data_IF_194564882270
#
_entry.id   IF_194564882270
#
_cell.length_a   1.000
_cell.length_b   1.000
_cell.length_c   1.000
_cell.angle_alpha   90.00
_cell.angle_beta   90.00
_cell.angle_gamma   90.00
#
_symmetry.space_group_name_H-M   'P 1'
#
loop_
_entity.id
_entity.type
_entity.pdbx_description
1 polymer ?
#
# COMPACT_ATOMS: atom_id res chain seq x y z
N UNK A 1 6.96 26.95 26.36
CA UNK A 1 5.32 26.77 26.80
C UNK A 1 4.23 26.59 25.42
N UNK A 2 4.75 25.49 24.86
CA UNK A 2 3.27 25.63 23.56
C UNK A 2 2.10 25.45 23.88
N UNK A 3 1.45 26.61 23.46
CA UNK A 3 0.10 27.15 23.81
C UNK A 3 -0.79 26.03 22.88
N UNK A 4 -0.96 25.00 23.33
CA UNK A 4 -1.92 24.23 22.93
C UNK A 4 -3.47 24.69 22.96
N UNK A 5 -3.75 25.64 22.34
CA UNK A 5 -5.38 25.72 22.20
C UNK A 5 -5.65 24.56 21.54
N UNK A 6 -6.80 23.74 21.48
CA UNK A 6 -7.75 22.97 21.47
C UNK A 6 -8.00 23.58 19.74
N UNK A 7 -7.28 23.01 18.76
CA UNK A 7 -8.22 23.27 17.33
C UNK A 7 -9.03 22.53 16.81
N UNK A 8 -10.01 22.91 16.19
CA UNK A 8 -10.88 21.87 15.58
C UNK A 8 -10.08 21.00 15.05
N UNK A 9 -10.73 19.96 14.47
CA UNK A 9 -10.62 18.35 14.07
C UNK A 9 -9.90 18.65 12.81
N UNK A 10 -10.73 19.62 12.18
CA UNK A 10 -10.14 20.05 10.96
C UNK A 10 -8.80 20.54 10.78
N UNK A 11 -8.48 21.49 11.57
CA UNK A 11 -7.21 22.10 11.74
C UNK A 11 -6.17 20.82 12.42
N UNK A 12 -6.03 20.60 13.17
CA UNK A 12 -5.42 19.06 13.20
C UNK A 12 -4.94 18.61 11.89
N UNK A 13 -6.05 18.18 10.88
CA UNK A 13 -5.80 17.65 9.50
C UNK A 13 -4.77 18.78 8.78
N UNK A 14 -4.95 19.48 8.52
CA UNK A 14 -4.40 20.50 7.75
C UNK A 14 -3.34 20.71 8.33
N UNK A 15 -2.61 20.84 9.91
CA UNK A 15 -1.69 21.05 10.37
C UNK A 15 -0.66 19.67 9.68
N UNK A 16 -1.52 18.58 10.02
CA UNK A 16 -0.91 17.09 9.85
C UNK A 16 -0.52 16.93 8.14
N UNK A 17 -1.19 17.76 7.12
CA UNK A 17 -1.07 17.85 5.76
C UNK A 17 0.38 18.83 5.50
N UNK A 18 0.04 20.23 6.02
CA UNK A 18 0.95 20.34 6.09
C UNK A 18 2.81 20.23 6.59
N UNK A 19 2.58 19.11 7.70
CA UNK A 19 4.01 18.13 8.16
C UNK A 19 4.27 17.28 7.37
N UNK A 20 2.96 16.41 6.33
CA UNK A 20 3.79 15.82 5.17
C UNK A 20 4.44 16.90 4.25
N UNK A 21 4.36 18.10 4.41
CA UNK A 21 5.11 18.61 3.04
C UNK A 21 6.62 19.13 3.61
N UNK A 22 7.04 18.79 4.96
CA UNK A 22 8.32 19.70 5.58
C UNK A 22 9.24 18.76 4.73
N UNK A 23 10.83 19.36 4.96
CA UNK A 23 11.78 18.44 4.40
C UNK A 23 12.12 17.45 5.23
N UNK A 24 12.25 16.42 5.32
CA UNK A 24 12.59 15.37 6.15
C UNK A 24 11.37 14.22 6.56
N UNK A 25 10.17 14.98 5.69
CA UNK A 25 9.15 14.06 6.32
C UNK A 25 8.53 13.55 5.27
N UNK A 26 8.57 14.25 4.54
CA UNK A 26 7.92 14.39 2.94
C UNK A 26 8.62 13.34 1.98
N UNK A 27 9.58 12.45 2.84
CA UNK A 27 10.36 11.49 1.67
C UNK A 27 9.67 9.41 2.59
N UNK A 28 9.03 10.10 3.42
CA UNK A 28 8.45 8.99 4.04
C UNK A 28 7.45 8.79 3.49
N UNK A 29 6.46 9.74 3.20
CA UNK A 29 4.87 9.80 2.43
C UNK A 29 5.59 10.07 0.71
N UNK A 30 6.37 10.64 0.35
CA UNK A 30 6.31 9.94 -1.43
C UNK A 30 6.79 8.80 -1.65
N UNK A 31 8.00 7.95 -0.59
CA UNK A 31 8.39 6.80 -1.41
C UNK A 31 7.49 5.83 -1.26
N UNK A 32 6.68 5.07 0.08
CA UNK A 32 5.89 4.51 -0.39
C UNK A 32 4.56 4.72 -1.41
N UNK A 33 4.27 6.13 -1.46
CA UNK A 33 3.48 6.65 -2.69
C UNK A 33 3.91 5.96 -3.95
N UNK A 34 4.93 6.19 -4.35
CA UNK A 34 5.29 5.83 -5.73
C UNK A 34 5.62 4.52 -5.34
N UNK A 35 6.29 3.66 -4.74
CA UNK A 35 6.26 2.19 -4.86
C UNK A 35 4.81 1.66 -5.37
N UNK A 36 3.43 2.15 -4.28
CA UNK A 36 2.38 2.17 -4.48
C UNK A 36 1.89 2.21 -6.06
N UNK A 37 2.25 3.21 -6.55
CA UNK A 37 1.59 3.73 -8.03
C UNK A 37 2.30 2.65 -8.80
N UNK A 38 3.50 2.69 -8.73
CA UNK A 38 4.40 1.54 -9.74
C UNK A 38 3.80 -0.11 -9.49
N UNK A 39 3.74 -0.52 -8.24
CA UNK A 39 3.06 -1.80 -7.97
C UNK A 39 1.88 -1.99 -9.05
N UNK A 40 0.82 -0.84 -9.07
CA UNK A 40 -0.19 -0.97 -9.16
C UNK A 40 -0.48 -1.01 -10.89
N UNK A 41 0.24 -0.07 -11.54
CA UNK A 41 0.50 -0.06 -12.97
C UNK A 41 1.42 -1.00 -13.52
N UNK A 42 2.36 -2.06 -12.53
CA UNK A 42 2.84 -3.19 -13.53
C UNK A 42 1.74 -3.92 -13.08
N UNK A 43 0.91 -3.81 -11.73
CA UNK A 43 -0.02 -5.32 -12.30
C UNK A 43 -1.23 -5.08 -12.75
N UNK A 44 -1.62 -3.85 -12.70
CA UNK A 44 -2.61 -3.51 -13.73
C UNK A 44 -2.25 -4.09 -15.33
N UNK A 45 -1.02 -3.28 -15.71
CA UNK A 45 -0.48 -4.36 -17.45
C UNK A 45 -0.61 -5.30 -17.52
N UNK A 46 -0.20 -6.27 -16.24
CA UNK A 46 0.36 -7.77 -16.34
C UNK A 46 -1.19 -8.21 -16.30
N UNK A 47 -2.48 -7.58 -15.80
CA UNK A 47 -3.90 -7.81 -15.61
C UNK A 47 -4.83 -7.83 -17.47
N UNK A 48 -3.71 -6.54 -17.90
CA UNK A 48 -4.79 -5.94 -19.06
C UNK A 48 -3.98 -7.10 -19.69
N UNK A 49 -2.83 -7.70 -19.97
CA UNK A 49 -2.17 -8.50 -20.87
C UNK A 49 -2.63 -9.87 -20.57
N UNK A 50 -3.31 -10.39 -19.49
CA UNK A 50 -3.69 -11.94 -19.77
C UNK A 50 -4.82 -11.76 -19.56
N UNK A 51 -5.70 -10.89 -19.63
CA UNK A 51 -7.37 -11.11 -19.66
C UNK A 51 -7.65 -10.99 -21.17
N UNK A 52 -7.21 -10.75 -22.27
CA UNK A 52 -7.44 -11.11 -23.59
C UNK A 52 -7.38 -12.91 -23.66
N UNK A 53 -6.13 -13.51 -23.06
CA UNK A 53 -5.98 -14.83 -23.31
C UNK A 53 -6.94 -15.71 -22.55
N UNK A 54 -7.11 -15.18 -20.67
CA UNK A 54 -8.08 -15.70 -20.17
C UNK A 54 -9.73 -15.76 -20.78
N UNK A 55 -9.72 -14.62 -21.95
CA UNK A 55 -10.94 -14.43 -21.92
C UNK A 55 -11.44 -15.30 -23.38
N UNK A 56 -10.49 -15.39 -24.02
CA UNK A 56 -10.29 -16.29 -25.42
C UNK A 56 -10.14 -17.24 -24.87
N UNK A 57 -9.91 -18.04 -24.03
CA UNK A 57 -9.76 -19.65 -23.40
C UNK A 57 -10.77 -19.57 -22.81
N UNK A 58 -11.77 -19.10 -22.22
CA UNK A 58 -13.20 -19.16 -21.65
C UNK A 58 -14.02 -19.68 -22.71
N UNK A 59 -14.17 -18.32 -23.89
CA UNK A 59 -14.96 -18.30 -24.89
C UNK A 59 -14.95 -19.25 -25.89
N UNK A 60 -13.17 -20.16 -26.30
CA UNK A 60 -13.25 -21.54 -26.72
C UNK A 60 -14.01 -22.56 -26.09
N UNK A 61 -14.31 -22.52 -25.23
CA UNK A 61 -14.75 -24.34 -24.28
C UNK A 61 -16.44 -23.69 -24.54
N UNK A 62 -16.85 -22.74 -25.25
CA UNK A 62 -18.73 -22.51 -25.31
C UNK A 62 -18.88 -22.85 -26.96
N UNK A 63 -20.05 -23.75 -26.91
CA UNK A 63 -20.79 -24.38 -28.17
C UNK A 63 -21.23 -22.70 -28.59
N UNK A 64 -21.24 -22.48 -29.85
CA UNK A 64 -22.18 -21.27 -30.83
C UNK A 64 -23.38 -21.53 -30.51
N UNK A 65 -23.74 -22.14 -30.52
CA UNK A 65 -25.61 -22.02 -29.44
C UNK A 65 -25.14 -21.05 -27.88
N UNK A 66 -24.15 -20.74 -27.51
CA UNK A 66 -23.95 -20.38 -26.12
C UNK A 66 -23.33 -18.92 -26.48
N UNK A 67 -23.10 -18.49 -27.70
CA UNK A 67 -22.66 -16.99 -28.02
C UNK A 67 -22.82 -15.95 -27.55
N UNK A 68 -24.48 -15.70 -27.26
CA UNK A 68 -24.92 -14.98 -26.64
C UNK A 68 -24.64 -15.13 -24.72
N UNK A 69 -24.49 -16.12 -24.38
CA UNK A 69 -23.83 -15.58 -22.94
C UNK A 69 -22.56 -14.76 -23.04
N UNK A 70 -21.51 -14.93 -24.25
CA UNK A 70 -20.45 -14.31 -24.39
C UNK A 70 -20.79 -12.85 -23.83
N UNK A 71 -21.45 -12.02 -23.84
CA UNK A 71 -22.07 -10.92 -23.64
C UNK A 71 -22.56 -10.33 -22.23
N UNK A 72 -22.63 -11.67 -21.57
CA UNK A 72 -22.94 -11.70 -20.23
C UNK A 72 -21.83 -12.37 -19.21
N UNK A 73 -20.63 -12.68 -20.01
CA UNK A 73 -19.52 -13.34 -19.27
C UNK A 73 -18.55 -12.04 -19.55
N UNK A 74 -18.52 -11.12 -20.41
CA UNK A 74 -17.81 -10.12 -20.30
C UNK A 74 -17.37 -9.45 -19.37
N UNK A 75 -18.66 -8.84 -18.95
CA UNK A 75 -18.80 -7.95 -17.47
C UNK A 75 -18.54 -8.40 -16.75
N UNK A 76 -18.94 -9.97 -16.48
CA UNK A 76 -19.22 -10.47 -15.26
C UNK A 76 -17.21 -10.92 -14.65
N UNK A 77 -16.78 -11.38 -16.18
CA UNK A 77 -15.02 -11.68 -15.91
C UNK A 77 -14.54 -10.30 -15.49
N UNK A 78 -14.61 -9.53 -15.80
CA UNK A 78 -13.83 -7.86 -15.88
C UNK A 78 -14.56 -7.83 -14.05
N UNK A 79 -15.74 -7.79 -13.98
CA UNK A 79 -15.91 -7.16 -12.48
C UNK A 79 -15.10 -8.61 -11.42
N UNK A 80 -15.51 -9.70 -11.56
CA UNK A 80 -14.35 -10.67 -11.13
C UNK A 80 -13.42 -10.63 -10.41
N UNK A 81 -12.59 -10.27 -11.86
CA UNK A 81 -11.13 -9.79 -11.67
C UNK A 81 -10.54 -8.17 -11.12
N UNK A 82 -11.89 -7.31 -11.25
CA UNK A 82 -11.43 -6.16 -10.41
C UNK A 82 -11.34 -6.52 -9.13
N UNK A 83 -12.17 -6.98 -8.55
CA UNK A 83 -12.39 -7.54 -7.46
C UNK A 83 -11.70 -8.04 -6.89
N UNK A 84 -11.10 -9.19 -7.60
CA UNK A 84 -10.22 -9.86 -6.93
C UNK A 84 -8.59 -9.34 -6.46
N UNK A 85 -8.69 -8.50 -8.21
CA UNK A 85 -6.97 -7.62 -8.10
C UNK A 85 -7.42 -6.19 -7.24
N UNK A 86 -8.40 -5.98 -6.64
CA UNK A 86 -9.06 -4.83 -5.66
C UNK A 86 -8.33 -5.34 -4.03
N UNK A 87 -9.08 -6.46 -3.98
CA UNK A 87 -8.31 -7.34 -3.12
C UNK A 87 -6.73 -8.16 -2.26
N UNK A 88 -6.35 -8.78 -3.55
CA UNK A 88 -5.16 -8.76 -3.75
C UNK A 88 -4.03 -7.48 -3.30
N UNK A 89 -4.46 -6.51 -3.87
CA UNK A 89 -3.91 -5.04 -4.09
C UNK A 89 -3.79 -4.42 -2.86
N UNK A 90 -5.29 -4.46 -2.12
CA UNK A 90 -5.42 -4.24 -0.93
C UNK A 90 -4.44 -4.46 0.11
N UNK A 91 -4.26 -5.68 0.20
CA UNK A 91 -3.52 -7.13 1.31
C UNK A 91 -1.74 -5.96 0.57
N UNK A 92 -1.93 -6.10 -0.29
CA UNK A 92 -0.26 -6.17 -0.77
C UNK A 92 0.25 -4.22 0.08
N UNK A 93 -0.86 -3.51 -0.78
CA UNK A 93 -0.71 -2.12 -0.42
C UNK A 93 -0.76 -2.00 1.18
N UNK A 94 -1.28 -2.80 2.44
CA UNK A 94 -1.29 -2.30 3.69
C UNK A 94 0.26 -3.38 3.86
N UNK A 95 0.37 -3.96 3.15
CA UNK A 95 2.01 -4.78 4.31
C UNK A 95 2.87 -3.90 4.02
N UNK A 96 2.66 -3.90 2.80
CA UNK A 96 3.93 -2.46 2.09
C UNK A 96 3.88 -0.64 3.09
N UNK A 97 2.72 -0.57 3.49
CA UNK A 97 2.48 0.48 4.38
C UNK A 97 2.94 0.13 5.95
N UNK A 98 2.37 -0.74 6.26
CA UNK A 98 2.79 -0.92 7.64
C UNK A 98 4.51 -0.53 8.08
N UNK A 99 5.34 -0.90 7.46
CA UNK A 99 6.88 -0.14 8.11
C UNK A 99 6.85 1.17 7.78
N UNK A 100 6.37 1.92 6.76
CA UNK A 100 6.43 3.27 6.52
C UNK A 100 5.68 3.85 7.42
N UNK A 101 3.92 3.60 7.99
CA UNK A 101 3.59 4.05 8.87
C UNK A 101 4.38 4.12 10.32
N UNK A 102 5.61 2.87 10.76
CA UNK A 102 5.82 3.08 11.94
C UNK A 102 6.93 4.41 11.82
N UNK A 103 7.68 4.11 10.96
CA UNK A 103 8.46 5.22 10.69
C UNK A 103 7.93 6.42 10.70
N UNK A 104 7.44 6.74 9.78
CA UNK A 104 6.80 8.46 9.88
C UNK A 104 6.33 8.55 11.30
N UNK A 105 5.32 7.50 11.66
CA UNK A 105 4.77 8.36 13.02
C UNK A 105 6.01 8.42 14.12
N UNK A 106 7.26 7.70 14.30
CA UNK A 106 8.62 8.21 14.55
C UNK A 106 9.26 9.54 14.10
N UNK A 107 9.16 9.76 12.95
CA UNK A 107 9.46 10.77 12.61
C UNK A 107 9.00 12.16 12.92
N UNK A 108 7.49 11.99 12.95
CA UNK A 108 6.74 12.77 13.57
C UNK A 108 6.66 13.39 14.47
N UNK A 109 6.78 11.88 15.65
CA UNK A 109 6.60 12.16 17.05
C UNK A 109 8.48 12.96 17.32
N UNK A 110 9.73 12.61 16.85
CA UNK A 110 11.05 13.23 16.81
C UNK A 110 10.73 14.71 16.46
N UNK A 111 9.95 15.36 15.22
CA UNK A 111 9.53 16.45 14.75
C UNK A 111 9.05 17.25 15.38
N UNK A 112 7.91 16.63 16.67
CA UNK A 112 7.25 17.53 17.45
C UNK A 112 7.72 17.63 18.98
N UNK A 113 8.79 16.25 19.22
CA UNK A 113 9.12 16.69 20.86
C UNK A 113 10.17 17.17 20.74
N UNK A 114 11.35 17.26 19.58
CA UNK A 114 12.61 17.82 19.64
C UNK A 114 12.39 19.03 19.60
N UNK A 115 12.43 20.20 19.77
CA UNK A 115 12.55 21.44 19.83
C UNK A 115 14.24 22.04 19.58
N UNK A 116 14.79 20.63 19.24
CA UNK A 116 16.13 20.60 19.17
C UNK A 116 16.51 19.93 17.68
N UNK A 117 16.66 20.56 16.90
CA UNK A 117 17.93 20.81 15.58
C UNK A 117 19.08 19.45 14.77
N UNK A 118 18.44 18.35 15.67
CA UNK A 118 19.07 17.59 15.46
C UNK A 118 18.29 15.92 14.34
N UNK A 119 17.33 16.37 13.48
CA UNK A 119 16.80 15.15 12.44
C UNK A 119 18.32 14.33 11.88
N UNK A 120 18.09 13.05 13.01
CA UNK A 120 19.44 12.00 12.30
C UNK A 120 19.29 11.60 11.42
N UNK A 121 20.14 12.41 10.16
CA UNK A 121 20.24 12.17 8.51
C UNK A 121 20.74 10.50 8.98
N UNK A 122 19.93 9.90 8.93
CA UNK A 122 19.97 8.15 8.68
C UNK A 122 19.71 7.57 7.28
N UNK A 123 20.52 7.67 6.49
CA UNK A 123 19.51 7.30 5.01
C UNK A 123 18.77 6.13 5.38
N UNK A 124 17.40 6.65 4.25
CA UNK A 124 16.14 5.67 4.10
C UNK A 124 16.21 4.17 3.89
N UNK A 125 17.44 4.37 3.55
CA UNK A 125 17.88 2.57 3.00
C UNK A 125 18.15 1.85 3.95
N UNK A 126 18.59 2.53 5.31
CA UNK A 126 19.43 1.62 6.24
C UNK A 126 18.10 1.45 6.62
N UNK A 127 16.94 2.50 7.10
CA UNK A 127 15.91 2.63 8.38
C UNK A 127 14.96 1.37 7.90
N UNK A 128 14.70 1.19 6.57
CA UNK A 128 13.64 0.21 5.29
C UNK A 128 14.39 -1.28 5.53
N UNK A 129 15.88 -1.19 5.70
CA UNK A 129 16.53 -2.36 5.46
C UNK A 129 16.24 -2.79 7.45
N UNK A 130 16.29 -2.12 8.14
CA UNK A 130 15.83 -2.34 9.23
C UNK A 130 14.63 -2.37 9.81
N UNK A 131 13.73 -1.98 9.38
CA UNK A 131 12.16 -2.31 9.35
C UNK A 131 11.74 -3.79 9.07
N UNK A 132 12.14 -4.12 7.38
CA UNK A 132 11.86 -4.89 7.17
C UNK A 132 11.94 -6.76 8.00
N UNK A 133 13.53 -6.18 8.04
CA UNK A 133 14.26 -7.34 8.96
C UNK A 133 13.48 -7.50 10.21
N UNK A 134 12.88 -6.51 10.90
CA UNK A 134 12.16 -6.92 12.17
C UNK A 134 10.55 -7.49 11.44
N UNK A 135 10.30 -6.74 11.14
CA UNK A 135 9.08 -7.60 10.37
C UNK A 135 8.92 -8.91 9.83
N UNK A 136 10.40 -9.80 8.89
CA UNK A 136 10.27 -10.49 8.61
C UNK A 136 10.49 -11.13 9.97
N UNK A 137 11.21 -11.54 10.84
CA UNK A 137 11.33 -11.56 12.24
C UNK A 137 10.56 -12.45 12.59
N UNK A 138 9.20 -11.32 12.96
CA UNK A 138 7.96 -11.16 13.50
C UNK A 138 7.29 -12.93 12.59
N UNK A 139 7.38 -12.35 11.21
CA UNK A 139 6.26 -13.45 10.18
C UNK A 139 7.00 -14.63 10.20
N UNK A 140 8.52 -15.10 10.63
CA UNK A 140 9.05 -16.36 10.97
C UNK A 140 8.67 -17.05 11.82
N UNK A 141 8.45 -16.24 12.97
CA UNK A 141 7.97 -16.32 14.48
C UNK A 141 6.41 -17.02 14.37
N UNK A 142 5.89 -16.03 14.00
CA UNK A 142 4.02 -16.15 13.90
C UNK A 142 3.69 -17.56 12.94
N UNK A 143 4.68 -17.76 11.46
CA UNK A 143 4.01 -18.06 10.66
C UNK A 143 3.84 -20.05 11.02
N UNK A 144 4.96 -20.77 11.57
CA UNK A 144 4.93 -21.44 12.19
C UNK A 144 4.09 -21.94 13.32
N UNK A 145 4.05 -20.76 13.99
CA UNK A 145 2.79 -21.16 15.50
C UNK A 145 1.68 -21.34 14.78
N UNK A 146 0.70 -20.16 14.05
CA UNK A 146 -0.11 -20.70 13.24
C UNK A 146 -0.21 -21.71 11.96
N UNK A 147 0.05 -22.18 11.56
CA UNK A 147 0.60 -23.43 11.13
C UNK A 147 0.07 -25.16 11.81
N UNK A 148 0.72 -24.67 13.03
CA UNK A 148 0.73 -25.85 14.04
C UNK A 148 -0.54 -26.05 15.47
N UNK A 149 -1.86 -24.87 15.01
CA UNK A 149 -2.52 -24.66 15.88
C UNK A 149 -3.66 -25.27 14.84
#
# INVERSE_FOLDING_TARGET
MVNIQPLSAFGYLLRGLHLMTQPGIRRYVWFPLLINILLFSIGFYLLFQRFDIAMNALTAWLPDWLDWLTFLLWPLAVLIILFTFSFIFGMVTNWLAAPFNGMLASRVEQYLVSDLHRVDERPLWQEIHHAFRREWQKLKYWLPRTLLC
#
